data_IF_491447254518
#
_entry.id   IF_491447254518
#
_cell.length_a   1.000
_cell.length_b   1.000
_cell.length_c   1.000
_cell.angle_alpha   90.00
_cell.angle_beta   90.00
_cell.angle_gamma   90.00
#
_symmetry.space_group_name_H-M   'P 1'
#
loop_
_entity.id
_entity.type
_entity.pdbx_description
1 polymer ?
#
# COMPACT_ATOMS: atom_id res chain seq x y z
N UNK A 1 -21.81 13.63 -3.33
CA UNK A 1 -23.30 13.62 -3.43
C UNK A 1 -23.56 14.16 -1.88
N UNK A 2 -24.39 15.14 -1.82
CA UNK A 2 -25.04 15.25 0.15
C UNK A 2 -26.26 14.39 -0.03
N UNK A 3 -26.24 14.06 1.68
CA UNK A 3 -27.30 12.96 1.75
C UNK A 3 -27.58 13.05 3.34
N UNK A 4 -28.66 13.07 3.72
CA UNK A 4 -28.71 13.26 5.03
C UNK A 4 -29.28 11.88 5.85
N UNK A 5 -28.69 11.90 6.79
CA UNK A 5 -28.82 9.93 7.72
C UNK A 5 -28.84 10.72 8.98
N UNK A 6 -29.97 9.66 9.59
CA UNK A 6 -29.89 9.90 10.92
C UNK A 6 -29.12 8.58 11.53
N UNK A 7 -27.45 8.94 12.26
CA UNK A 7 -26.57 8.08 12.67
C UNK A 7 -26.48 8.20 14.25
N UNK A 8 -26.96 7.48 15.61
CA UNK A 8 -26.51 7.61 16.66
C UNK A 8 -25.66 7.77 17.41
N UNK A 9 -25.43 8.92 17.80
CA UNK A 9 -24.98 10.13 18.59
C UNK A 9 -23.35 9.14 19.02
N UNK A 10 -23.59 7.86 19.95
CA UNK A 10 -22.69 6.70 20.08
C UNK A 10 -21.68 6.28 19.21
N UNK A 11 -22.49 6.08 17.99
CA UNK A 11 -21.74 5.23 16.96
C UNK A 11 -20.64 6.28 16.30
N UNK A 12 -21.28 7.41 16.50
CA UNK A 12 -21.01 8.40 15.84
C UNK A 12 -19.37 9.53 16.23
N UNK A 13 -19.62 9.17 17.83
CA UNK A 13 -18.55 9.48 18.69
C UNK A 13 -17.54 8.43 18.70
N UNK A 14 -17.95 7.22 18.80
CA UNK A 14 -16.98 6.10 18.74
C UNK A 14 -16.46 6.15 17.07
N UNK A 15 -16.61 6.60 15.95
CA UNK A 15 -16.23 6.35 14.80
C UNK A 15 -15.38 7.71 15.19
N UNK A 16 -15.35 8.89 15.51
CA UNK A 16 -14.51 9.89 15.48
C UNK A 16 -13.32 9.70 16.41
N UNK A 17 -13.83 8.94 17.70
CA UNK A 17 -12.54 8.32 18.25
C UNK A 17 -11.43 7.92 17.64
N UNK A 18 -11.99 6.17 16.80
CA UNK A 18 -11.19 5.58 16.39
C UNK A 18 -10.85 6.16 14.76
N UNK A 19 -11.51 6.75 14.06
CA UNK A 19 -10.72 8.00 13.07
C UNK A 19 -9.79 8.85 13.26
N UNK A 20 -9.61 9.46 14.37
CA UNK A 20 -9.18 10.84 14.85
C UNK A 20 -9.69 11.70 14.15
N UNK A 21 -11.12 12.15 13.46
CA UNK A 21 -11.31 12.76 12.73
C UNK A 21 -11.62 14.04 13.29
N UNK A 22 -11.37 14.84 12.72
CA UNK A 22 -11.82 16.37 13.62
C UNK A 22 -13.62 17.09 13.17
N UNK A 23 -14.16 16.12 12.25
CA UNK A 23 -15.38 16.60 11.80
C UNK A 23 -16.65 14.96 11.58
N UNK A 24 -17.41 15.75 11.70
CA UNK A 24 -18.60 14.05 11.40
C UNK A 24 -18.55 13.39 9.74
N UNK A 25 -18.45 14.34 9.47
CA UNK A 25 -18.19 14.24 7.85
C UNK A 25 -16.71 13.18 7.56
N UNK A 26 -15.80 14.02 8.29
CA UNK A 26 -14.50 12.82 7.54
C UNK A 26 -14.27 11.89 9.08
N UNK A 27 -15.04 11.32 9.49
CA UNK A 27 -15.54 10.56 10.46
C UNK A 27 -16.21 9.20 9.41
N UNK A 28 -17.26 9.90 9.34
CA UNK A 28 -18.01 8.71 8.22
C UNK A 28 -17.39 8.13 7.13
N UNK A 29 -16.55 9.34 5.88
CA UNK A 29 -15.51 8.69 4.88
C UNK A 29 -14.56 8.09 5.26
N UNK A 30 -14.22 8.45 6.50
CA UNK A 30 -12.85 7.21 6.58
C UNK A 30 -13.02 5.72 6.98
N UNK A 31 -14.76 5.71 7.95
CA UNK A 31 -15.10 4.24 8.74
C UNK A 31 -15.55 3.71 7.39
N UNK A 32 -15.62 4.23 6.40
CA UNK A 32 -16.51 3.98 5.11
C UNK A 32 -15.54 3.14 4.24
N UNK A 33 -14.18 3.93 3.92
CA UNK A 33 -13.41 3.57 3.55
C UNK A 33 -12.44 2.71 4.07
N UNK A 34 -12.22 2.41 5.09
CA UNK A 34 -11.92 1.29 6.32
C UNK A 34 -12.84 -0.22 6.06
N UNK A 35 -14.21 0.65 6.01
CA UNK A 35 -14.94 -0.98 5.90
C UNK A 35 -15.00 -1.71 4.33
N UNK A 36 -14.52 -0.94 3.40
CA UNK A 36 -14.31 -1.12 2.26
C UNK A 36 -13.11 -1.72 1.80
N UNK A 37 -11.98 -1.13 2.40
CA UNK A 37 -10.37 -1.84 2.81
C UNK A 37 -10.38 -3.10 3.08
N UNK A 38 -11.81 -3.54 4.69
CA UNK A 38 -11.49 -5.05 4.64
C UNK A 38 -12.27 -5.78 3.73
N UNK A 39 -12.79 -5.61 3.36
CA UNK A 39 -14.46 -6.12 2.79
C UNK A 39 -12.95 -6.61 1.75
N UNK A 40 -12.23 -5.56 0.60
CA UNK A 40 -11.56 -5.88 -0.45
C UNK A 40 -10.03 -7.03 0.20
N UNK A 41 -9.71 -6.66 1.26
CA UNK A 41 -8.48 -7.74 2.08
C UNK A 41 -9.28 -8.94 1.89
N UNK A 42 -10.45 -9.30 2.91
CA UNK A 42 -11.07 -10.31 2.63
C UNK A 42 -11.44 -11.53 0.92
N UNK A 43 -12.00 -10.36 0.38
CA UNK A 43 -11.93 -10.86 -0.77
C UNK A 43 -10.27 -11.42 -1.54
N UNK A 44 -9.36 -10.65 -1.19
CA UNK A 44 -8.32 -11.13 -1.60
C UNK A 44 -7.36 -12.22 -1.01
N UNK A 45 -7.92 -12.82 0.35
CA UNK A 45 -7.52 -14.10 0.82
C UNK A 45 -8.28 -14.85 0.52
N UNK A 46 -9.37 -15.00 -0.50
CA UNK A 46 -10.15 -16.20 -1.00
C UNK A 46 -9.37 -16.57 -2.28
N UNK A 47 -8.21 -15.86 -3.23
CA UNK A 47 -6.99 -16.02 -3.87
C UNK A 47 -6.03 -16.69 -3.55
N UNK A 48 -5.93 -16.83 -2.01
CA UNK A 48 -4.30 -17.10 -1.67
C UNK A 48 -4.11 -18.43 -2.10
N UNK A 49 -3.74 -19.18 -1.87
CA UNK A 49 -2.82 -20.29 -2.44
C UNK A 49 -3.71 -21.15 -3.58
N UNK A 50 -4.15 -20.15 -4.75
CA UNK A 50 -4.78 -20.24 -6.18
C UNK A 50 -3.59 -20.29 -6.71
N UNK A 51 -2.84 -19.52 -6.44
CA UNK A 51 -2.01 -18.94 -7.70
C UNK A 51 -0.62 -19.85 -8.06
N UNK A 52 -1.21 -20.61 -8.86
CA UNK A 52 0.10 -21.58 -9.27
C UNK A 52 1.25 -21.19 -10.22
N UNK A 53 1.01 -19.91 -10.96
CA UNK A 53 2.56 -19.38 -12.20
C UNK A 53 2.65 -18.03 -11.30
N UNK A 54 2.93 -17.76 -10.23
CA UNK A 54 3.62 -16.20 -9.24
C UNK A 54 4.88 -17.58 -9.11
N UNK A 55 5.99 -16.61 -9.72
CA UNK A 55 7.40 -16.50 -8.93
C UNK A 55 7.50 -16.97 -7.60
N UNK A 56 8.13 -17.82 -7.37
CA UNK A 56 8.63 -18.14 -6.22
C UNK A 56 10.10 -17.10 -5.34
N UNK A 57 9.68 -16.53 -3.85
CA UNK A 57 10.61 -15.70 -3.20
C UNK A 57 12.20 -16.09 -3.62
N UNK A 58 12.63 -17.26 -4.13
CA UNK A 58 13.65 -17.26 -4.15
C UNK A 58 14.22 -16.64 -5.57
N UNK A 59 12.95 -17.04 -6.70
CA UNK A 59 13.14 -16.12 -8.18
C UNK A 59 13.04 -14.92 -7.96
N UNK A 60 12.67 -14.06 -7.03
CA UNK A 60 12.35 -12.57 -7.47
C UNK A 60 14.09 -12.17 -6.37
N UNK A 61 14.16 -12.58 -5.16
CA UNK A 61 15.64 -12.49 -4.87
C UNK A 61 16.76 -12.45 -5.64
N UNK A 62 16.67 -13.64 -6.81
CA UNK A 62 17.89 -13.44 -7.70
C UNK A 62 17.97 -12.68 -8.95
N UNK A 63 16.70 -12.16 -9.38
CA UNK A 63 16.20 -11.25 -10.45
C UNK A 63 17.12 -10.09 -9.65
N UNK A 64 16.71 -9.39 -8.47
CA UNK A 64 16.76 -8.64 -7.81
C UNK A 64 18.27 -8.54 -7.61
N UNK A 65 18.98 -9.41 -7.19
CA UNK A 65 20.48 -9.95 -7.10
C UNK A 65 21.19 -9.43 -8.38
N UNK A 66 20.49 -10.06 -9.54
CA UNK A 66 21.54 -9.96 -10.62
C UNK A 66 21.24 -8.37 -11.40
N UNK A 67 19.98 -7.86 -11.37
CA UNK A 67 19.68 -6.26 -11.68
C UNK A 67 20.36 -5.59 -10.77
N UNK A 68 20.69 -5.90 -9.44
CA UNK A 68 21.99 -4.84 -8.49
C UNK A 68 23.47 -5.29 -9.19
N UNK A 69 23.50 -5.85 -9.10
CA UNK A 69 24.94 -6.14 -10.09
C UNK A 69 25.08 -5.76 -11.39
N UNK A 70 23.69 -5.48 -12.13
CA UNK A 70 24.04 -5.09 -13.32
C UNK A 70 24.15 -3.36 -13.29
N UNK A 71 23.70 -3.14 -12.70
CA UNK A 71 23.85 -1.59 -11.80
C UNK A 71 24.93 -0.97 -11.64
N UNK A 72 25.60 -1.54 -10.59
CA UNK A 72 27.04 -1.99 -10.06
C UNK A 72 28.30 -1.73 -10.87
N UNK A 73 28.09 -2.82 -11.92
CA UNK A 73 28.79 -2.98 -13.06
C UNK A 73 28.87 -1.63 -13.66
N UNK A 74 27.95 -1.13 -14.37
CA UNK A 74 27.92 0.08 -14.93
C UNK A 74 28.39 0.87 -14.19
N UNK A 75 28.35 1.20 -12.76
CA UNK A 75 28.96 2.63 -12.28
C UNK A 75 30.22 2.49 -11.98
N UNK A 76 30.99 0.74 -11.99
CA UNK A 76 32.34 1.05 -12.28
C UNK A 76 32.67 1.28 -13.23
N UNK A 77 32.22 1.10 -14.21
CA UNK A 77 33.29 1.48 -15.70
C UNK A 77 32.97 2.79 -16.19
N UNK A 78 31.97 3.85 -15.40
CA UNK A 78 31.62 5.08 -15.42
C UNK A 78 33.45 5.94 -14.60
N UNK A 79 34.55 5.91 -15.67
CA UNK A 79 35.25 6.89 -14.86
C UNK A 79 35.33 8.46 -15.42
N UNK A 80 35.15 8.87 -14.76
CA UNK A 80 34.98 10.63 -14.54
C UNK A 80 36.33 11.31 -15.13
N UNK A 81 36.98 11.66 -15.83
CA UNK A 81 37.88 12.16 -16.35
C UNK A 81 38.19 13.36 -15.41
N UNK A 82 39.51 13.29 -14.55
CA UNK A 82 40.10 14.00 -13.54
C UNK A 82 40.52 15.65 -14.23
N UNK A 83 39.79 16.60 -15.08
CA UNK A 83 40.43 16.95 -15.29
C UNK A 83 41.90 18.09 -14.59
N UNK A 84 43.22 17.66 -15.31
CA UNK A 84 44.17 18.18 -14.56
C UNK A 84 43.96 19.72 -15.28
N UNK A 85 44.89 20.40 -14.18
CA UNK A 85 44.45 22.18 -13.97
C UNK A 85 45.43 22.91 -14.93
#
# INVERSE_FOLDING_TARGET
>A
MKTTVNIPDKTLRDAMRHTKAKTKREAIVKALEEMNRRHSQAELVKYFGKFESLMTNEEIEAMEEDDWKSWTKASKTIRFPRKRK
#
